data_IF_987894656506
#
_entry.id   IF_987894656506
#
_cell.length_a   1.000
_cell.length_b   1.000
_cell.length_c   1.000
_cell.angle_alpha   90.00
_cell.angle_beta   90.00
_cell.angle_gamma   90.00
#
_symmetry.space_group_name_H-M   'P 1'
#
loop_
_entity.id
_entity.type
_entity.pdbx_description
1 polymer ?
#
# COMPACT_ATOMS: atom_id res chain seq x y z
N UNK A 1 -1.17 -53.81 25.95
CA UNK A 1 -0.88 -53.36 24.52
C UNK A 1 -1.40 -51.84 24.74
N UNK A 2 -0.30 -51.16 24.19
CA UNK A 2 -0.54 -49.86 24.34
C UNK A 2 -0.75 -49.07 23.00
N UNK A 3 -1.67 -48.45 22.92
CA UNK A 3 -1.74 -47.45 22.02
C UNK A 3 -1.17 -46.20 22.34
N UNK A 4 -0.29 -45.94 21.14
CA UNK A 4 0.39 -44.70 21.02
C UNK A 4 -0.44 -43.70 19.92
N UNK A 5 -0.99 -42.71 21.00
CA UNK A 5 -1.50 -42.25 20.08
C UNK A 5 -0.93 -40.69 19.27
N UNK A 6 -0.06 -41.25 18.01
CA UNK A 6 0.56 -40.11 17.32
C UNK A 6 0.25 -38.58 16.85
N UNK A 7 -0.19 -37.64 17.95
CA UNK A 7 -0.43 -36.24 17.14
C UNK A 7 0.07 -35.52 16.67
N UNK A 8 -0.79 -36.12 15.48
CA UNK A 8 -0.23 -35.27 14.37
C UNK A 8 0.12 -33.93 14.48
N UNK A 9 1.38 -32.79 14.89
CA UNK A 9 0.85 -31.35 14.55
C UNK A 9 1.45 -31.13 13.28
N UNK A 10 0.01 -30.56 12.69
CA UNK A 10 0.25 -29.77 11.46
C UNK A 10 1.12 -28.58 11.28
N UNK A 11 1.86 -28.18 11.29
CA UNK A 11 2.43 -26.92 11.48
C UNK A 11 1.56 -25.98 10.56
N UNK A 12 0.93 -25.04 10.95
CA UNK A 12 -0.02 -24.27 10.17
C UNK A 12 1.07 -23.01 9.76
N UNK A 13 1.77 -23.56 8.42
CA UNK A 13 2.73 -22.24 7.83
C UNK A 13 1.92 -21.51 6.99
N UNK A 14 1.22 -20.32 7.50
CA UNK A 14 1.74 -19.35 6.57
C UNK A 14 0.67 -18.46 5.94
N UNK A 15 -0.10 -17.27 5.91
CA UNK A 15 -0.83 -16.48 5.01
C UNK A 15 0.40 -14.81 5.23
N UNK A 16 1.18 -15.13 5.78
CA UNK A 16 1.72 -13.71 6.12
C UNK A 16 2.04 -13.01 5.68
N UNK A 17 2.15 -13.01 3.97
CA UNK A 17 2.80 -12.46 2.82
C UNK A 17 1.80 -11.62 2.09
N UNK A 18 0.51 -12.04 1.98
CA UNK A 18 -0.64 -10.82 1.48
C UNK A 18 -1.34 -10.33 2.62
N UNK A 19 -1.14 -10.45 3.87
CA UNK A 19 -1.56 -9.99 4.59
C UNK A 19 -0.63 -8.28 5.33
N UNK A 20 0.90 -8.69 4.57
CA UNK A 20 1.18 -7.64 4.54
C UNK A 20 1.27 -6.54 4.10
N UNK A 21 1.27 -6.85 2.35
CA UNK A 21 0.21 -6.13 1.35
C UNK A 21 -0.60 -5.40 1.19
N UNK A 22 -1.34 -5.84 2.56
CA UNK A 22 -2.97 -5.29 2.80
C UNK A 22 -2.28 -4.28 4.20
N UNK A 23 -1.34 -4.25 4.43
CA UNK A 23 -1.55 -3.75 5.46
C UNK A 23 -1.63 -1.81 5.57
N UNK A 24 -2.65 -1.34 6.02
CA UNK A 24 -2.78 0.09 5.91
C UNK A 24 -1.86 0.61 6.84
N UNK A 25 -0.64 0.36 8.22
CA UNK A 25 0.22 0.75 8.31
C UNK A 25 1.28 1.08 7.45
N UNK A 26 1.62 0.00 6.88
CA UNK A 26 2.96 -0.23 6.11
C UNK A 26 2.41 0.70 5.03
N UNK A 27 1.14 0.85 4.20
CA UNK A 27 0.74 2.04 3.11
C UNK A 27 1.02 3.40 3.47
N UNK A 28 0.31 3.55 4.43
CA UNK A 28 0.48 4.93 5.56
C UNK A 28 1.91 5.47 5.57
N UNK A 29 2.88 4.30 5.76
CA UNK A 29 4.43 4.74 6.25
C UNK A 29 4.65 4.78 4.85
N UNK A 30 4.64 3.92 3.64
CA UNK A 30 5.46 4.77 2.49
C UNK A 30 4.78 5.92 2.12
N UNK A 31 3.08 6.16 1.94
CA UNK A 31 3.47 7.34 1.80
C UNK A 31 3.89 9.06 2.22
N UNK A 32 3.67 8.60 3.67
CA UNK A 32 4.28 9.83 4.46
C UNK A 32 5.67 9.74 4.59
N UNK A 33 6.31 8.75 4.72
CA UNK A 33 7.69 8.62 5.30
C UNK A 33 8.66 7.88 4.03
N UNK A 34 8.26 6.66 3.30
CA UNK A 34 9.37 5.66 2.57
C UNK A 34 9.69 6.18 1.07
N UNK A 35 8.73 6.95 0.25
CA UNK A 35 8.63 7.88 -0.76
C UNK A 35 9.20 9.01 -0.40
N UNK A 36 10.15 9.30 -1.43
CA UNK A 36 10.91 10.86 -1.36
C UNK A 36 10.61 11.24 -2.98
N UNK A 37 10.31 12.05 -3.21
CA UNK A 37 9.74 12.65 -2.30
C UNK A 37 8.46 12.08 -1.76
N UNK A 38 8.15 12.62 -0.34
CA UNK A 38 6.87 11.70 0.12
C UNK A 38 5.11 12.24 -0.51
N UNK A 39 5.08 10.76 -0.77
CA UNK A 39 3.43 11.06 -1.28
C UNK A 39 2.41 12.61 -0.55
N UNK A 40 2.64 13.02 0.76
CA UNK A 40 1.96 13.97 1.33
C UNK A 40 2.24 15.72 0.84
N UNK A 41 3.67 15.50 0.40
CA UNK A 41 3.87 16.87 -0.29
C UNK A 41 3.16 16.93 -1.06
N UNK A 42 2.50 16.20 -2.17
CA UNK A 42 2.29 16.88 -3.76
C UNK A 42 0.28 16.25 -3.35
N UNK A 43 0.27 15.26 -2.71
CA UNK A 43 -1.61 15.10 -2.25
C UNK A 43 -1.99 14.72 -1.19
N UNK A 44 -3.51 16.04 -1.29
CA UNK A 44 -4.42 15.41 -0.28
C UNK A 44 -5.09 14.17 0.03
N UNK A 45 -4.40 14.17 1.24
CA UNK A 45 -5.46 12.40 1.77
C UNK A 45 -5.76 12.51 3.28
N UNK A 46 -6.89 12.98 3.81
CA UNK A 46 -7.44 12.99 5.04
C UNK A 46 -6.90 11.73 5.97
N UNK A 47 -6.91 10.49 5.62
CA UNK A 47 -5.95 9.89 6.56
C UNK A 47 -4.90 9.32 6.38
N UNK A 48 -4.25 10.39 5.87
CA UNK A 48 -2.33 10.55 5.91
C UNK A 48 -2.27 11.65 6.82
N UNK A 49 -3.70 12.29 7.30
CA UNK A 49 -3.31 13.68 7.46
C UNK A 49 -2.44 15.15 6.22
N UNK A 50 -2.43 14.51 5.18
CA UNK A 50 -1.87 15.47 4.16
C UNK A 50 -2.74 16.35 3.39
N UNK A 51 -1.98 17.30 2.72
CA UNK A 51 -2.77 18.80 2.48
C UNK A 51 -2.21 18.62 1.41
N UNK A 52 -1.24 18.33 1.17
CA UNK A 52 -0.51 18.72 -0.37
C UNK A 52 -1.51 18.89 -1.43
N UNK A 53 -1.36 20.47 -2.38
CA UNK A 53 -2.11 20.71 -3.32
C UNK A 53 -1.71 20.52 -4.79
N UNK A 54 -0.07 20.10 -5.04
CA UNK A 54 0.39 19.88 -5.87
C UNK A 54 -0.22 19.30 -7.10
N UNK A 55 -0.07 17.98 -6.58
CA UNK A 55 -1.13 16.78 -7.44
C UNK A 55 -2.65 16.79 -6.90
N UNK A 56 -3.36 15.62 -7.83
CA UNK A 56 -4.65 15.41 -7.09
C UNK A 56 -5.10 15.63 -6.02
N UNK A 57 -6.00 15.57 -5.43
CA UNK A 57 -6.55 15.51 -3.76
C UNK A 57 -7.10 13.88 -4.25
N UNK A 58 -6.69 13.10 -3.61
CA UNK A 58 -6.53 11.72 -4.06
C UNK A 58 -8.28 11.53 -2.76
N UNK A 59 -8.55 11.77 -1.95
CA UNK A 59 -9.85 11.67 -1.89
C UNK A 59 -11.22 12.16 -2.63
N UNK A 60 -10.68 13.23 -3.51
CA UNK A 60 -11.83 12.96 -4.18
C UNK A 60 -11.37 12.54 -5.83
N UNK A 61 -10.64 11.82 -6.73
CA UNK A 61 -9.80 11.25 -6.92
C UNK A 61 -10.13 9.80 -7.07
N UNK A 62 -10.38 9.40 -5.92
CA UNK A 62 -10.78 7.87 -5.55
C UNK A 62 -10.24 7.04 -6.28
N UNK A 63 -8.93 6.68 -6.54
CA UNK A 63 -7.99 6.37 -7.82
C UNK A 63 -7.75 4.28 -6.92
N UNK A 64 -8.30 3.68 -8.25
CA UNK A 64 -8.46 2.25 -7.59
C UNK A 64 -6.72 1.82 -7.94
N UNK A 65 -6.55 0.87 -6.94
CA UNK A 65 -5.47 0.52 -6.68
C UNK A 65 -4.28 -0.09 -7.68
N UNK A 66 -4.96 -0.71 -8.99
CA UNK A 66 -4.08 -0.70 -9.97
C UNK A 66 -3.84 0.87 -10.67
N UNK A 67 -4.62 1.85 -10.39
CA UNK A 67 -4.81 3.05 -11.29
C UNK A 67 -3.15 4.12 -10.31
N UNK A 68 -3.12 2.94 -9.15
CA UNK A 68 -1.97 4.22 -8.08
C UNK A 68 -1.17 3.06 -8.51
N UNK A 69 -1.07 2.28 -8.74
CA UNK A 69 0.38 1.00 -9.05
C UNK A 69 1.09 1.59 -10.24
N UNK A 70 -0.08 1.95 -11.27
CA UNK A 70 0.53 2.24 -12.61
C UNK A 70 1.66 3.74 -12.23
N UNK A 71 0.48 4.76 -11.47
CA UNK A 71 1.09 5.96 -11.06
C UNK A 71 2.47 5.62 -10.42
N UNK A 72 2.58 5.25 -9.66
CA UNK A 72 3.73 5.19 -8.56
C UNK A 72 4.92 4.79 -9.50
N UNK A 73 4.41 3.66 -10.30
CA UNK A 73 5.59 3.03 -10.81
C UNK A 73 6.19 3.51 -11.75
N UNK A 74 5.79 4.43 -12.96
CA UNK A 74 6.30 4.51 -13.93
C UNK A 74 6.27 6.07 -14.14
N UNK A 75 5.51 6.81 -13.00
CA UNK A 75 5.05 8.24 -12.82
C UNK A 75 3.91 9.09 -13.58
N UNK A 76 3.61 10.14 -13.32
CA UNK A 76 2.92 10.70 -14.35
C UNK A 76 3.17 12.30 -14.53
N UNK A 77 3.38 12.93 -15.90
CA UNK A 77 3.69 14.59 -15.95
C UNK A 77 5.25 14.37 -15.02
N UNK A 78 4.64 15.66 -13.59
CA UNK A 78 5.65 15.71 -12.65
C UNK A 78 5.70 15.38 -11.73
N UNK A 79 4.66 13.98 -11.63
CA UNK A 79 5.01 13.22 -10.54
C UNK A 79 5.82 12.15 -11.48
N UNK A 80 7.05 11.94 -10.31
CA UNK A 80 8.22 10.81 -10.53
C UNK A 80 7.76 9.84 -10.46
N UNK A 81 8.63 8.69 -10.93
CA UNK A 81 8.81 7.49 -10.97
C UNK A 81 9.19 7.02 -9.88
N UNK A 82 8.73 5.99 -9.02
CA UNK A 82 9.11 5.29 -8.10
C UNK A 82 9.18 3.68 -8.05
N UNK A 83 9.28 3.10 -8.96
CA UNK A 83 10.19 1.80 -9.34
C UNK A 83 11.62 1.47 -9.09
N UNK A 84 12.62 2.28 -8.75
CA UNK A 84 13.82 1.97 -8.74
C UNK A 84 13.91 2.68 -7.15
N UNK A 85 13.48 3.23 -6.14
CA UNK A 85 13.57 3.77 -5.12
C UNK A 85 12.69 2.81 -4.16
N UNK A 86 11.15 2.40 -4.65
CA UNK A 86 10.54 1.80 -3.75
C UNK A 86 10.51 0.44 -4.10
N UNK A 87 10.70 -0.57 -3.17
CA UNK A 87 10.05 -2.23 -3.77
C UNK A 87 8.78 -2.26 -4.15
N UNK A 88 8.84 -3.58 -5.08
CA UNK A 88 7.28 -3.75 -5.41
C UNK A 88 5.87 -4.19 -4.30
N UNK A 89 6.44 -4.52 -3.23
CA UNK A 89 5.71 -4.67 -1.70
C UNK A 89 5.61 -3.54 -1.45
N UNK A 90 6.27 -1.98 -1.50
CA UNK A 90 5.99 -1.24 -0.59
C UNK A 90 4.91 0.05 -1.86
N UNK A 91 5.35 0.22 -3.46
CA UNK A 91 4.27 0.02 -3.90
C UNK A 91 2.74 -0.70 -3.75
N UNK A 92 2.73 -1.88 -3.80
CA UNK A 92 1.57 -2.83 -3.76
C UNK A 92 0.93 -2.26 -2.22
N UNK A 93 1.43 -1.83 -1.55
CA UNK A 93 1.09 -1.42 0.04
C UNK A 93 0.70 0.14 0.19
N UNK A 94 1.26 0.93 -0.49
CA UNK A 94 0.38 2.33 -0.62
C UNK A 94 -0.53 2.21 -1.86
N UNK A 95 -0.55 1.64 -2.81
CA UNK A 95 -1.69 1.45 -3.75
C UNK A 95 -2.62 0.79 -2.93
N UNK A 96 -3.08 -0.11 -2.24
CA UNK A 96 -3.52 -0.70 -1.62
C UNK A 96 -4.45 0.34 -0.17
N UNK A 97 -3.67 1.15 0.06
CA UNK A 97 -3.72 1.65 1.24
C UNK A 97 -4.39 2.96 0.88
N UNK A 98 -4.30 3.70 -0.63
CA UNK A 98 -4.63 5.02 -1.15
C UNK A 98 -6.27 4.49 -1.31
N UNK A 99 -5.86 3.39 -2.39
CA UNK A 99 -7.55 3.18 -2.64
C UNK A 99 -8.28 2.45 -1.70
N UNK A 100 -7.92 1.77 -0.45
CA UNK A 100 -9.12 1.69 1.14
C UNK A 100 -9.44 2.83 0.95
N UNK A 101 -8.94 3.50 1.72
CA UNK A 101 -9.02 5.08 2.31
C UNK A 101 -10.08 5.70 1.64
N UNK A 102 -9.99 5.57 0.32
CA UNK A 102 -10.58 6.52 -0.52
C UNK A 102 -11.83 5.76 -0.70
N UNK A 103 -11.97 4.43 -0.82
CA UNK A 103 -12.64 3.70 -1.50
C UNK A 103 -12.87 3.64 -3.10
N UNK A 104 -11.85 3.97 -3.67
CA UNK A 104 -11.06 4.16 -4.96
C UNK A 104 -11.56 2.18 -5.31
N UNK A 105 -11.80 1.14 -4.71
CA UNK A 105 -11.84 0.05 -5.09
C UNK A 105 -13.24 -0.36 -5.35
N UNK A 106 -14.16 0.20 -4.79
CA UNK A 106 -15.70 -0.38 -4.28
C UNK A 106 -16.53 -0.36 -5.73
#
# INVERSE_FOLDING_TARGET
MRLIAVALVVPLCGLSLLAQASDPEKGKKVFTQDAQPACAVCHTLADAGSTGEIGPNLDELKPSREAVVNAVTGGVGIMPAFEESLSAEQIEAVAAYVATVTGGDK
#
